data_IF_029888163670
#
_entry.id   IF_029888163670
#
_cell.length_a   1.000
_cell.length_b   1.000
_cell.length_c   1.000
_cell.angle_alpha   90.00
_cell.angle_beta   90.00
_cell.angle_gamma   90.00
#
_symmetry.space_group_name_H-M   'P 1'
#
loop_
_entity.id
_entity.type
_entity.pdbx_description
1 polymer ?
#
# COMPACT_ATOMS: atom_id res chain seq x y z
N UNK A 1 0.14 -5.95 -7.82
CA UNK A 1 1.18 -6.40 -8.82
C UNK A 1 2.28 -5.60 -9.02
N UNK A 2 2.42 -4.29 -9.21
CA UNK A 2 3.80 -3.95 -9.83
C UNK A 2 5.12 -4.24 -8.61
N UNK A 3 4.52 -4.31 -7.04
CA UNK A 3 5.67 -4.34 -5.89
C UNK A 3 5.99 -5.95 -6.02
N UNK A 4 5.16 -7.01 -6.73
CA UNK A 4 5.51 -8.35 -6.62
C UNK A 4 6.61 -8.83 -7.39
N UNK A 5 6.61 -7.86 -8.74
CA UNK A 5 7.06 -7.58 -10.25
C UNK A 5 8.71 -6.88 -10.08
N UNK A 6 8.60 -5.95 -9.00
CA UNK A 6 9.79 -5.33 -8.35
C UNK A 6 10.38 -6.15 -7.48
N UNK A 7 10.24 -7.26 -6.33
CA UNK A 7 10.35 -7.98 -5.28
C UNK A 7 10.89 -9.19 -6.17
N UNK A 8 10.37 -9.72 -7.24
CA UNK A 8 10.78 -10.73 -7.93
C UNK A 8 12.05 -10.98 -8.42
N UNK A 9 11.82 -9.49 -9.76
CA UNK A 9 13.33 -9.01 -9.89
C UNK A 9 14.47 -8.66 -9.32
N UNK A 10 14.72 -8.32 -8.14
CA UNK A 10 15.50 -7.87 -7.42
C UNK A 10 15.76 -9.56 -6.54
N UNK A 11 14.95 -10.43 -6.00
CA UNK A 11 15.56 -11.58 -5.44
C UNK A 11 16.39 -12.71 -7.00
N UNK A 12 16.05 -12.16 -7.95
CA UNK A 12 16.59 -13.15 -9.31
C UNK A 12 17.96 -12.55 -9.57
N UNK A 13 17.82 -10.53 -9.16
CA UNK A 13 19.25 -10.49 -9.23
C UNK A 13 20.16 -10.78 -8.51
N UNK A 14 19.67 -10.75 -7.06
CA UNK A 14 20.52 -11.48 -6.12
C UNK A 14 21.08 -12.60 -6.57
N UNK A 15 19.92 -13.38 -6.86
CA UNK A 15 20.60 -14.65 -6.71
C UNK A 15 21.45 -14.88 -8.17
N UNK A 16 21.53 -14.51 -9.22
CA UNK A 16 22.23 -14.03 -10.19
C UNK A 16 23.59 -14.27 -9.53
N UNK A 17 23.69 -12.79 -8.93
CA UNK A 17 24.64 -12.47 -8.52
C UNK A 17 25.78 -13.38 -7.32
N UNK A 18 24.72 -14.11 -6.54
CA UNK A 18 24.96 -15.25 -5.49
C UNK A 18 26.29 -16.09 -6.56
N UNK A 19 25.08 -16.91 -7.71
CA UNK A 19 25.82 -18.25 -8.65
C UNK A 19 27.29 -17.74 -8.94
N UNK A 20 27.09 -16.36 -9.52
CA UNK A 20 28.14 -15.88 -10.37
C UNK A 20 29.21 -15.04 -9.78
N UNK A 21 29.51 -15.23 -8.25
CA UNK A 21 30.40 -14.24 -7.58
C UNK A 21 32.16 -13.94 -7.92
N UNK A 22 32.47 -15.14 -8.68
CA UNK A 22 33.50 -15.47 -9.21
C UNK A 22 33.65 -14.79 -10.45
N UNK A 23 32.96 -14.66 -11.17
CA UNK A 23 32.55 -13.82 -12.68
C UNK A 23 32.68 -12.31 -12.14
N UNK A 24 32.44 -11.88 -11.25
CA UNK A 24 32.47 -10.90 -10.69
C UNK A 24 33.63 -10.37 -10.30
N UNK A 25 34.25 -10.97 -9.62
CA UNK A 25 35.76 -10.45 -8.96
C UNK A 25 37.23 -10.64 -10.10
N UNK A 26 36.75 -11.64 -11.44
CA UNK A 26 37.45 -11.70 -12.13
C UNK A 26 37.24 -10.53 -13.60
N UNK A 27 38.38 -9.89 -13.57
CA UNK A 27 38.40 -8.74 -14.67
C UNK A 27 38.44 -9.85 -15.80
N UNK A 28 37.04 -10.33 -16.23
CA UNK A 28 36.78 -10.60 -17.52
C UNK A 28 36.48 -9.62 -18.83
N UNK A 29 37.12 -10.13 -19.95
CA UNK A 29 36.66 -8.80 -21.30
C UNK A 29 35.56 -9.42 -21.98
N UNK A 30 34.26 -8.85 -21.84
CA UNK A 30 33.12 -9.55 -22.20
C UNK A 30 32.91 -9.09 -23.68
N UNK A 31 33.17 -9.73 -24.73
CA UNK A 31 33.02 -9.06 -26.10
C UNK A 31 31.64 -9.09 -26.30
N UNK A 32 30.60 -8.08 -26.70
CA UNK A 32 29.59 -8.71 -27.48
C UNK A 32 29.27 -7.71 -28.66
N UNK A 33 30.46 -7.84 -29.48
CA UNK A 33 30.43 -7.10 -31.07
C UNK A 33 30.60 -5.79 -31.31
N UNK A 34 30.13 -5.22 -30.10
CA UNK A 34 30.04 -3.64 -30.16
C UNK A 34 31.17 -2.92 -29.53
N UNK A 35 31.49 -3.54 -28.50
CA UNK A 35 33.00 -3.32 -27.67
C UNK A 35 33.08 -4.39 -26.40
N UNK A 36 34.38 -4.15 -25.85
CA UNK A 36 34.71 -5.24 -24.66
C UNK A 36 34.53 -4.59 -23.84
N UNK A 37 33.29 -4.88 -22.93
CA UNK A 37 33.09 -4.93 -21.50
C UNK A 37 33.90 -5.28 -20.60
N UNK A 38 33.91 -4.66 -19.15
CA UNK A 38 34.96 -5.36 -18.43
C UNK A 38 33.60 -5.82 -17.20
N UNK A 39 33.59 -6.63 -16.49
CA UNK A 39 32.71 -7.13 -15.33
C UNK A 39 32.65 -6.43 -14.61
N UNK A 40 33.76 -4.92 -13.98
CA UNK A 40 33.02 -4.11 -13.03
C UNK A 40 32.44 -3.15 -13.27
N UNK A 41 32.63 -2.48 -14.71
CA UNK A 41 31.04 -1.52 -14.67
C UNK A 41 29.57 -2.45 -14.57
N UNK A 42 29.51 -3.17 -15.03
CA UNK A 42 28.35 -4.03 -15.09
C UNK A 42 27.83 -4.27 -13.79
N UNK A 43 28.68 -4.49 -13.15
CA UNK A 43 28.31 -4.64 -11.20
C UNK A 43 28.18 -2.87 -10.81
N UNK A 44 28.53 -1.99 -10.67
CA UNK A 44 28.52 -0.73 -10.46
C UNK A 44 26.70 -0.30 -11.21
N UNK A 45 26.46 -0.75 -12.08
CA UNK A 45 25.57 -0.65 -12.96
C UNK A 45 24.04 -1.69 -12.36
N UNK A 46 24.24 -2.39 -11.43
CA UNK A 46 23.53 -3.39 -10.77
C UNK A 46 23.28 -2.62 -9.76
N UNK A 47 24.41 -2.37 -8.93
CA UNK A 47 24.24 -1.60 -7.62
C UNK A 47 23.43 -0.55 -7.48
N UNK A 48 23.72 0.27 -8.78
CA UNK A 48 22.70 1.29 -8.76
C UNK A 48 21.28 0.89 -8.81
N UNK A 49 20.90 -0.16 -9.93
CA UNK A 49 19.78 -0.14 -10.07
C UNK A 49 19.08 -1.26 -8.85
N UNK A 50 19.58 -1.83 -7.73
CA UNK A 50 19.13 -2.08 -6.55
C UNK A 50 19.21 -1.57 -5.92
N UNK A 51 19.36 -0.17 -6.01
CA UNK A 51 19.27 0.99 -4.93
C UNK A 51 17.92 1.12 -5.65
N UNK A 52 17.99 2.17 -6.65
CA UNK A 52 16.62 2.16 -7.30
C UNK A 52 15.18 1.50 -6.48
N UNK A 53 15.43 -0.17 -7.03
CA UNK A 53 14.53 -0.58 -7.05
C UNK A 53 14.17 -0.49 -5.51
N UNK A 54 15.17 -0.49 -4.41
CA UNK A 54 14.71 -0.28 -2.81
C UNK A 54 14.02 0.44 -2.76
N UNK A 55 14.49 2.19 -3.41
CA UNK A 55 13.97 3.25 -3.41
C UNK A 55 12.60 3.25 -3.47
N UNK A 56 12.23 3.43 -4.76
CA UNK A 56 11.06 2.85 -5.24
C UNK A 56 9.64 1.72 -4.37
N UNK A 57 10.45 1.05 -4.10
CA UNK A 57 9.92 0.09 -2.80
C UNK A 57 9.27 0.46 -1.79
N UNK A 58 10.27 1.00 -1.12
CA UNK A 58 10.22 1.81 0.15
C UNK A 58 8.82 3.01 -0.32
N UNK A 59 9.29 3.99 -1.82
CA UNK A 59 8.08 4.96 -1.50
C UNK A 59 7.01 4.72 -2.24
N UNK A 60 6.75 3.51 -2.37
CA UNK A 60 5.01 2.58 -2.83
C UNK A 60 4.75 1.76 -1.80
N UNK A 61 5.48 1.71 -0.82
CA UNK A 61 5.43 0.92 0.52
C UNK A 61 4.76 2.07 1.04
N UNK A 62 5.56 3.64 1.27
CA UNK A 62 4.75 4.68 2.07
C UNK A 62 3.35 5.31 1.36
N UNK A 63 3.25 4.99 0.23
CA UNK A 63 1.93 5.66 -0.05
C UNK A 63 0.44 4.86 0.07
N UNK A 64 1.18 3.41 -0.04
CA UNK A 64 0.38 2.52 0.24
C UNK A 64 -0.41 2.91 2.07
N UNK A 65 0.52 2.88 2.52
CA UNK A 65 0.25 2.81 4.24
C UNK A 65 -0.54 4.31 4.52
N UNK A 66 -0.47 5.49 3.68
CA UNK A 66 -1.15 6.67 3.63
C UNK A 66 -2.13 6.39 3.11
N UNK A 67 -2.46 5.40 2.02
CA UNK A 67 -3.96 5.10 1.58
C UNK A 67 -5.11 4.54 2.44
N UNK A 68 -4.34 3.46 3.31
CA UNK A 68 -5.23 2.42 4.16
C UNK A 68 -5.43 3.35 5.53
N UNK A 69 -4.58 4.69 5.65
CA UNK A 69 -4.84 5.33 6.99
C UNK A 69 -6.15 6.11 6.58
N UNK A 70 -6.17 6.84 5.44
CA UNK A 70 -7.57 7.75 4.87
C UNK A 70 -8.56 6.82 4.32
N UNK A 71 -8.74 5.39 3.90
CA UNK A 71 -9.68 4.57 4.01
C UNK A 71 -9.87 4.36 5.00
N UNK A 72 -9.28 3.60 6.07
CA UNK A 72 -9.67 3.49 7.29
C UNK A 72 -10.34 4.39 8.18
N UNK A 73 -9.79 5.83 8.44
CA UNK A 73 -10.61 6.90 8.34
C UNK A 73 -11.99 7.19 7.84
N UNK A 74 -12.28 7.32 6.83
CA UNK A 74 -13.35 7.39 6.13
C UNK A 74 -14.06 6.15 6.36
N UNK A 75 -13.93 5.49 6.43
CA UNK A 75 -14.87 4.03 6.86
C UNK A 75 -15.45 4.60 8.26
N UNK A 76 -14.49 4.80 9.19
CA UNK A 76 -15.00 5.44 10.90
C UNK A 76 -15.68 6.45 10.52
N UNK A 77 -15.81 7.61 9.79
CA UNK A 77 -16.77 8.66 9.28
C UNK A 77 -18.13 7.97 8.97
N UNK A 78 -18.01 7.02 7.79
CA UNK A 78 -19.63 6.32 7.59
C UNK A 78 -20.07 5.72 8.44
N UNK A 79 -18.96 4.85 9.42
CA UNK A 79 -19.86 4.12 10.63
C UNK A 79 -20.43 5.12 11.28
N UNK A 80 -19.80 6.65 11.69
CA UNK A 80 -20.23 7.22 12.37
C UNK A 80 -21.54 8.14 11.79
N UNK A 81 -21.70 8.37 10.58
CA UNK A 81 -22.66 9.05 9.90
C UNK A 81 -23.68 8.01 10.04
N UNK A 82 -23.74 6.45 9.77
CA UNK A 82 -24.66 5.68 9.99
C UNK A 82 -24.95 5.54 11.10
N UNK A 83 -24.71 5.42 12.35
CA UNK A 83 -25.20 5.46 13.94
C UNK A 83 -26.21 6.47 14.30
N UNK A 84 -25.31 7.84 13.37
CA UNK A 84 -26.15 9.20 13.69
C UNK A 84 -27.51 8.91 12.97
N UNK A 85 -27.46 8.63 11.24
CA UNK A 85 -28.77 8.23 10.95
C UNK A 85 -29.60 7.66 11.18
N UNK A 86 -28.89 5.92 12.07
CA UNK A 86 -30.10 5.03 12.81
C UNK A 86 -30.69 5.93 13.75
N UNK A 87 -29.89 6.64 15.03
CA UNK A 87 -30.45 7.11 16.06
C UNK A 87 -31.80 8.34 15.53
N UNK A 88 -31.29 9.25 14.48
CA UNK A 88 -32.61 10.12 13.88
C UNK A 88 -33.59 9.31 13.62
N UNK A 89 -33.28 8.17 12.79
CA UNK A 89 -34.53 7.34 12.63
C UNK A 89 -35.18 6.92 13.72
N UNK A 90 -34.69 6.48 14.98
CA UNK A 90 -35.24 5.63 15.81
C UNK A 90 -35.83 7.15 16.57
N UNK A 91 -35.18 8.12 16.92
CA UNK A 91 -36.11 9.65 17.52
C UNK A 91 -37.57 9.68 16.64
N UNK A 92 -37.36 9.87 15.27
CA UNK A 92 -38.67 9.76 14.39
C UNK A 92 -39.53 8.83 14.42
N UNK A 93 -39.07 7.51 14.97
CA UNK A 93 -40.15 6.57 14.79
C UNK A 93 -40.19 6.61 16.58
N UNK A 94 -39.80 7.32 17.90
CA UNK A 94 -40.21 7.79 18.83
C UNK A 94 -41.17 8.72 19.05
N UNK A 95 -40.77 9.60 18.50
CA UNK A 95 -41.59 10.64 18.27
C UNK A 95 -42.72 10.74 17.39
N UNK A 96 -43.25 9.80 16.71
CA UNK A 96 -44.56 9.46 16.05
C UNK A 96 -45.14 8.14 17.07
N UNK A 97 -44.90 8.26 18.37
CA UNK A 97 -45.67 7.38 19.16
C UNK A 97 -45.79 8.13 20.03
N UNK A 98 -45.73 9.22 20.87
CA UNK A 98 -46.25 10.49 21.50
C UNK A 98 -47.15 11.45 20.51
N UNK A 99 -48.33 10.80 20.09
CA UNK A 99 -49.51 11.71 20.84
C UNK A 99 -50.48 10.68 21.34
N UNK A 100 -51.21 11.53 22.61
CA UNK A 100 -52.50 10.62 22.84
C UNK A 100 -52.31 10.24 24.49
N UNK A 101 -51.56 10.52 25.11
CA UNK A 101 -51.25 10.65 26.83
C UNK A 101 -51.71 11.30 27.82
N UNK A 102 -51.71 12.63 27.22
CA UNK A 102 -51.99 13.40 28.42
C UNK A 102 -53.38 14.63 27.90
N UNK A 103 -54.44 13.36 27.94
CA UNK A 103 -56.09 14.30 28.02
C UNK A 103 -57.15 13.45 28.21
N UNK A 104 -57.20 12.97 29.76
CA UNK A 104 -57.85 12.39 30.68
C UNK A 104 -57.45 12.61 32.18
N UNK A 105 -57.36 13.60 32.37
CA UNK A 105 -57.31 14.19 33.74
C UNK A 105 -58.47 15.27 34.53
N UNK A 106 -59.81 15.38 34.25
CA UNK A 106 -60.45 16.63 34.58
C UNK A 106 -61.74 15.65 34.22
N UNK A 107 -62.62 16.02 35.49
CA UNK A 107 -64.26 15.60 35.21
C UNK A 107 -64.09 13.72 36.03
N UNK A 108 -63.82 13.91 37.61
CA UNK A 108 -65.17 14.63 38.20
C UNK A 108 -64.87 14.56 39.63
#
# INVERSE_FOLDING_TARGET
>A
MRNILLLGYLILNVFLYTLNFEIFHTPQAIDLGFGIFTTFPLLITMAFGLIFCLFFFLMDKNKQMKNEAIIENLKNEITIHKKDFEIASLKMNSSAIEPQVVVAEEII
#
